data_IF_273214164877
#
_entry.id   IF_273214164877
#
_cell.length_a   1.000
_cell.length_b   1.000
_cell.length_c   1.000
_cell.angle_alpha   90.00
_cell.angle_beta   90.00
_cell.angle_gamma   90.00
#
_symmetry.space_group_name_H-M   'P 1'
#
loop_
_entity.id
_entity.type
_entity.pdbx_description
1 polymer ?
#
# COMPACT_ATOMS: atom_id res chain seq x y z
N UNK A 1 2.43 3.00 32.87
CA UNK A 1 1.44 2.60 32.39
C UNK A 1 0.99 2.13 31.40
N UNK A 2 1.44 0.79 31.18
CA UNK A 2 1.55 -0.36 29.87
C UNK A 2 0.55 -0.51 29.06
N UNK A 3 -0.18 -0.09 28.79
CA UNK A 3 -1.42 -0.55 27.83
C UNK A 3 -1.01 -0.04 26.63
N UNK A 4 -0.70 -1.32 26.22
CA UNK A 4 -1.11 -1.12 24.26
C UNK A 4 0.28 -0.85 23.48
N UNK A 5 0.99 -1.53 24.13
CA UNK A 5 2.52 -2.25 22.95
C UNK A 5 2.29 -3.83 23.10
N UNK A 6 0.96 -4.20 23.00
CA UNK A 6 0.44 -5.58 22.79
C UNK A 6 -0.17 -5.66 21.83
N UNK A 7 0.22 -5.21 20.98
CA UNK A 7 0.01 -5.85 19.55
C UNK A 7 0.17 -7.80 19.25
N UNK A 8 -0.53 -8.32 18.61
CA UNK A 8 0.88 -9.90 18.74
C UNK A 8 1.73 -9.95 18.16
N UNK A 9 1.33 -9.03 17.45
CA UNK A 9 3.21 -8.82 16.41
C UNK A 9 4.21 -8.46 17.35
N UNK A 10 4.21 -7.90 18.37
CA UNK A 10 5.19 -7.61 19.30
C UNK A 10 5.92 -8.16 19.94
N UNK A 11 5.46 -9.79 20.12
CA UNK A 11 6.42 -10.38 20.20
C UNK A 11 7.53 -11.68 19.53
N UNK A 12 7.07 -10.87 17.64
CA UNK A 12 8.20 -11.96 17.41
C UNK A 12 8.75 -10.78 16.78
N UNK A 13 9.85 -10.75 16.68
CA UNK A 13 10.67 -9.84 15.88
C UNK A 13 10.77 -10.24 14.27
N UNK A 14 11.13 -9.26 13.57
CA UNK A 14 11.80 -8.99 12.23
C UNK A 14 12.46 -10.08 12.09
N UNK A 15 13.82 -10.53 12.57
CA UNK A 15 14.98 -11.31 12.37
C UNK A 15 14.62 -12.59 12.54
N UNK A 16 13.10 -13.18 13.76
CA UNK A 16 12.92 -14.71 13.50
C UNK A 16 12.33 -15.38 12.50
N UNK A 17 11.28 -13.85 12.17
CA UNK A 17 10.90 -14.54 10.86
C UNK A 17 11.44 -14.10 9.41
N UNK A 18 12.71 -13.48 9.59
CA UNK A 18 13.81 -13.79 8.03
C UNK A 18 14.20 -14.76 8.49
N UNK A 19 14.69 -15.14 9.20
CA UNK A 19 15.44 -16.78 9.75
C UNK A 19 14.77 -17.87 9.79
N UNK A 20 12.81 -18.01 10.49
CA UNK A 20 12.51 -19.04 9.75
C UNK A 20 12.10 -19.29 8.49
N UNK A 21 11.63 -18.05 7.59
CA UNK A 21 11.42 -17.80 6.13
C UNK A 21 13.03 -19.11 5.30
N UNK A 22 13.94 -18.22 5.50
CA UNK A 22 15.48 -18.59 4.95
C UNK A 22 15.86 -20.02 4.97
N UNK A 23 14.96 -20.54 6.75
CA UNK A 23 15.23 -21.78 6.65
C UNK A 23 14.48 -22.79 6.31
N UNK A 24 12.69 -22.41 5.34
CA UNK A 24 12.02 -23.28 5.31
C UNK A 24 11.95 -24.01 4.04
N UNK A 25 11.42 -24.76 3.67
CA UNK A 25 11.38 -26.07 2.45
C UNK A 25 9.96 -25.95 2.67
N UNK A 26 9.37 -26.56 1.56
CA UNK A 26 8.00 -27.61 1.13
C UNK A 26 7.70 -28.61 1.65
N UNK A 27 8.79 -29.16 2.48
CA UNK A 27 8.49 -29.98 3.73
C UNK A 27 8.49 -30.07 4.99
N UNK A 28 8.95 -28.88 5.40
CA UNK A 28 9.29 -28.46 6.59
C UNK A 28 8.53 -27.35 7.27
N UNK A 29 7.58 -26.57 6.46
CA UNK A 29 7.09 -25.28 6.92
C UNK A 29 5.99 -25.55 8.37
N UNK A 30 6.66 -24.34 9.32
CA UNK A 30 5.83 -24.31 10.51
C UNK A 30 4.92 -23.47 10.61
N UNK A 31 3.60 -24.24 10.64
CA UNK A 31 2.45 -23.88 10.43
C UNK A 31 1.86 -22.90 11.99
N UNK A 32 2.42 -23.60 12.88
CA UNK A 32 2.19 -22.76 14.12
C UNK A 32 3.02 -21.52 14.30
N UNK A 33 4.24 -21.51 13.93
CA UNK A 33 4.89 -20.63 13.80
C UNK A 33 4.19 -19.26 13.09
N UNK A 34 3.61 -19.44 12.11
CA UNK A 34 2.96 -17.76 10.88
C UNK A 34 1.85 -18.27 11.96
N UNK A 35 0.95 -19.06 12.59
CA UNK A 35 -0.23 -18.70 13.19
C UNK A 35 0.02 -17.78 14.25
N UNK A 36 0.92 -17.96 15.03
CA UNK A 36 1.36 -17.12 16.09
C UNK A 36 1.87 -15.96 15.53
N UNK A 37 2.40 -15.57 14.57
CA UNK A 37 3.17 -14.59 14.08
C UNK A 37 1.51 -13.66 13.76
N UNK A 38 0.65 -14.41 13.06
CA UNK A 38 -0.21 -13.81 12.30
C UNK A 38 -1.50 -14.51 12.73
N UNK A 39 -2.41 -14.38 13.77
CA UNK A 39 -3.24 -14.92 14.18
C UNK A 39 -4.57 -14.86 13.48
N UNK A 40 -4.43 -13.16 12.86
CA UNK A 40 -5.82 -13.24 11.92
C UNK A 40 -5.77 -14.70 10.56
N UNK A 41 -4.82 -15.38 10.74
CA UNK A 41 -5.13 -16.53 9.54
C UNK A 41 -5.48 -17.94 10.88
N UNK A 42 -6.03 -17.79 11.76
CA UNK A 42 -6.88 -18.75 12.65
C UNK A 42 -7.92 -18.65 11.61
N UNK A 43 -8.39 -17.19 11.53
CA UNK A 43 -10.27 -17.50 11.23
C UNK A 43 -10.03 -17.71 9.26
N UNK A 44 -8.75 -18.13 8.92
CA UNK A 44 -8.81 -18.58 7.43
C UNK A 44 -9.18 -20.11 7.27
N UNK A 45 -8.89 -20.59 8.52
CA UNK A 45 -9.06 -22.25 8.92
C UNK A 45 -10.63 -22.06 8.55
N UNK A 46 -11.79 -21.71 9.06
CA UNK A 46 -13.16 -21.06 9.02
C UNK A 46 -13.88 -20.49 7.89
N UNK A 47 -12.94 -19.73 7.04
CA UNK A 47 -13.47 -19.00 5.78
C UNK A 47 -13.48 -19.77 4.58
N UNK A 48 -14.79 -20.03 4.62
CA UNK A 48 -15.34 -20.46 3.34
C UNK A 48 -14.91 -20.14 2.07
N UNK A 49 -14.76 -20.62 0.44
CA UNK A 49 -14.57 -19.83 -0.16
C UNK A 49 -15.19 -20.88 -1.25
N UNK A 50 -15.59 -20.07 -2.54
CA UNK A 50 -16.44 -20.95 -3.78
C UNK A 50 -15.76 -21.60 -4.57
N UNK A 51 -16.98 -23.27 -4.34
CA UNK A 51 -16.14 -24.02 -4.75
C UNK A 51 -15.72 -24.62 -6.32
N UNK A 52 -16.55 -23.26 -6.70
CA UNK A 52 -15.96 -23.41 -8.25
C UNK A 52 -14.45 -23.15 -8.53
N UNK A 53 -14.06 -22.19 -7.76
CA UNK A 53 -13.19 -21.55 -8.10
C UNK A 53 -11.98 -21.95 -7.16
N UNK A 54 -12.35 -22.58 -6.11
CA UNK A 54 -11.57 -23.23 -4.70
C UNK A 54 -12.12 -24.12 -4.43
N UNK A 55 -11.91 -25.44 -5.16
CA UNK A 55 -12.55 -26.79 -4.47
C UNK A 55 -11.73 -27.44 -3.50
N UNK A 56 -10.70 -26.92 -2.66
CA UNK A 56 -9.95 -26.99 -2.13
C UNK A 56 -10.23 -27.27 -0.35
N UNK A 57 -11.64 -26.43 -0.28
CA UNK A 57 -12.12 -25.93 0.59
C UNK A 57 -11.85 -24.41 1.04
N UNK A 58 -11.56 -24.01 2.13
CA UNK A 58 -11.38 -22.91 3.49
C UNK A 58 -10.39 -21.82 2.72
N UNK A 59 -10.20 -20.98 3.06
CA UNK A 59 -8.63 -20.02 2.51
C UNK A 59 -7.68 -20.22 3.92
N UNK A 60 -7.23 -21.26 4.34
CA UNK A 60 -6.06 -21.83 5.17
C UNK A 60 -5.90 -23.14 3.98
N UNK A 61 -6.54 -23.52 3.82
CA UNK A 61 -6.12 -25.01 3.17
C UNK A 61 -5.20 -24.42 1.49
N UNK A 62 -6.02 -23.26 0.98
CA UNK A 62 -5.72 -22.79 -0.01
C UNK A 62 -4.09 -21.83 0.05
N UNK A 63 -4.25 -21.18 0.69
CA UNK A 63 -3.16 -20.48 1.68
C UNK A 63 -1.79 -21.11 1.83
N UNK A 64 -2.19 -22.80 2.48
CA UNK A 64 -0.88 -23.75 2.41
C UNK A 64 -0.99 -24.08 1.22
N UNK A 65 -1.51 -24.17 -0.12
CA UNK A 65 -1.23 -24.93 -1.35
C UNK A 65 -0.57 -23.81 -2.10
N UNK A 66 -0.97 -22.72 -1.89
CA UNK A 66 -0.24 -21.64 -2.74
C UNK A 66 1.56 -21.34 -2.33
N UNK A 67 2.10 -21.60 -0.21
CA UNK A 67 2.95 -21.16 -0.18
C UNK A 67 4.05 -22.57 -0.37
N UNK A 68 3.40 -23.98 -0.60
CA UNK A 68 3.55 -25.13 -1.15
C UNK A 68 4.52 -24.88 -2.54
N UNK A 69 2.99 -24.57 -3.67
CA UNK A 69 3.73 -24.34 -4.77
C UNK A 69 4.75 -23.43 -5.29
N UNK A 70 4.45 -22.01 -4.25
CA UNK A 70 6.00 -21.03 -4.34
C UNK A 70 6.74 -21.71 -3.95
N UNK A 71 7.34 -22.38 -2.53
CA UNK A 71 8.35 -23.13 -2.09
C UNK A 71 9.21 -24.02 -3.44
N UNK A 72 8.16 -24.99 -4.04
CA UNK A 72 8.78 -25.76 -5.10
C UNK A 72 9.40 -25.15 -6.37
N UNK A 73 8.91 -23.43 -6.81
CA UNK A 73 9.07 -23.18 -8.16
C UNK A 73 10.36 -22.75 -8.19
N UNK A 74 10.52 -22.75 -9.27
CA UNK A 74 11.89 -22.59 -10.07
C UNK A 74 12.40 -21.35 -9.73
N UNK A 75 11.50 -20.33 -10.11
CA UNK A 75 11.55 -18.88 -9.65
C UNK A 75 11.70 -18.64 -8.28
N UNK A 76 10.98 -19.13 -7.36
CA UNK A 76 11.32 -19.15 -6.23
C UNK A 76 12.91 -18.88 -6.10
N UNK A 77 13.22 -20.35 -5.94
CA UNK A 77 14.55 -21.57 -6.04
C UNK A 77 15.58 -19.97 -5.69
N UNK A 78 15.49 -19.48 -7.19
CA UNK A 78 16.48 -18.80 -7.72
C UNK A 78 16.19 -17.29 -7.49
N UNK A 79 15.31 -16.63 -7.07
CA UNK A 79 15.15 -15.43 -6.05
C UNK A 79 16.01 -15.22 -5.34
N UNK A 80 16.52 -14.18 -5.34
CA UNK A 80 17.53 -12.87 -4.03
C UNK A 80 17.18 -13.54 -2.66
N UNK A 81 17.68 -13.55 -1.35
CA UNK A 81 17.05 -13.67 -0.06
C UNK A 81 15.86 -12.21 0.13
N UNK A 82 15.95 -11.49 -0.50
CA UNK A 82 15.19 -9.97 0.17
C UNK A 82 13.63 -10.58 -0.86
N UNK A 83 13.57 -10.65 -1.81
CA UNK A 83 12.81 -11.41 -2.68
C UNK A 83 11.91 -12.31 -2.50
N UNK A 84 12.94 -13.64 -1.51
CA UNK A 84 12.29 -15.11 -1.10
C UNK A 84 11.20 -14.49 0.01
N UNK A 85 11.65 -13.25 1.12
CA UNK A 85 11.67 -12.76 2.15
C UNK A 85 10.04 -12.59 1.32
N UNK A 86 9.84 -11.70 0.20
CA UNK A 86 9.07 -10.72 -0.18
C UNK A 86 7.66 -11.95 -0.39
N UNK A 87 7.93 -12.43 -1.77
CA UNK A 87 7.15 -13.52 -1.61
C UNK A 87 6.35 -14.67 -0.62
N UNK A 88 7.53 -15.24 0.03
CA UNK A 88 7.19 -15.87 1.21
C UNK A 88 5.62 -15.46 1.89
N UNK A 89 6.51 -14.12 2.45
CA UNK A 89 5.13 -13.75 2.98
C UNK A 89 3.87 -13.27 2.53
N UNK A 90 4.28 -12.77 1.27
CA UNK A 90 3.25 -11.73 0.11
C UNK A 90 1.93 -13.60 0.06
N UNK A 91 2.85 -14.87 -0.39
CA UNK A 91 1.97 -16.09 -0.41
C UNK A 91 1.10 -16.69 1.08
N UNK A 92 1.57 -16.03 1.93
CA UNK A 92 1.20 -16.71 3.01
C UNK A 92 0.35 -15.39 3.92
N UNK A 93 0.03 -14.57 3.15
CA UNK A 93 -0.68 -13.65 3.80
C UNK A 93 -1.71 -12.59 2.87
N UNK A 94 -1.57 -12.97 1.25
CA UNK A 94 -2.77 -12.48 0.42
C UNK A 94 -3.81 -12.32 0.76
N UNK A 95 -4.45 -13.45 0.79
CA UNK A 95 -5.74 -13.80 1.42
C UNK A 95 -6.25 -13.43 2.93
N UNK A 96 -5.31 -13.03 3.65
CA UNK A 96 -5.66 -12.82 5.36
C UNK A 96 -6.81 -12.02 5.64
N UNK A 97 -7.01 -11.22 4.40
CA UNK A 97 -8.36 -10.26 4.76
C UNK A 97 -9.25 -11.48 4.29
N UNK A 98 -9.87 -11.73 4.41
CA UNK A 98 -11.49 -12.85 3.29
C UNK A 98 -12.22 -13.00 4.44
N UNK A 99 -11.35 -13.41 5.37
CA UNK A 99 -12.19 -13.45 6.72
C UNK A 99 -12.67 -12.49 7.01
N UNK A 100 -12.48 -11.06 6.69
CA UNK A 100 -13.10 -9.98 7.63
C UNK A 100 -14.18 -9.30 6.59
N UNK A 101 -14.09 -10.09 5.13
CA UNK A 101 -14.98 -9.16 4.32
C UNK A 101 -15.46 -10.64 3.61
N UNK A 102 -15.82 -11.45 3.88
CA UNK A 102 -16.85 -12.94 3.09
C UNK A 102 -17.97 -12.03 3.11
N UNK A 103 -19.07 -12.16 2.30
CA UNK A 103 -19.98 -12.13 1.19
C UNK A 103 -20.60 -13.17 0.87
N UNK A 104 -21.51 -13.85 1.49
CA UNK A 104 -22.65 -14.83 0.53
C UNK A 104 -23.77 -14.22 0.05
N UNK A 105 -23.93 -14.27 -1.41
CA UNK A 105 -24.42 -14.21 -2.46
C UNK A 105 -26.32 -14.89 -2.12
N UNK A 106 -27.22 -14.32 -1.32
CA UNK A 106 -28.17 -15.02 -0.65
C UNK A 106 -29.23 -15.42 -1.69
N UNK A 107 -28.98 -15.45 -3.25
CA UNK A 107 -29.93 -15.95 -4.40
C UNK A 107 -28.95 -17.03 -4.63
N UNK A 108 -27.68 -17.00 -5.22
CA UNK A 108 -26.78 -17.89 -5.47
C UNK A 108 -26.22 -18.56 -4.99
N UNK A 109 -26.19 -18.36 -3.62
CA UNK A 109 -24.96 -18.62 -2.63
C UNK A 109 -23.59 -18.57 -2.93
N UNK A 110 -23.26 -17.73 -4.10
CA UNK A 110 -21.91 -17.91 -4.40
C UNK A 110 -20.85 -16.83 -3.07
N UNK A 111 -20.08 -17.26 -3.27
CA UNK A 111 -18.88 -16.82 -1.95
C UNK A 111 -18.02 -15.55 -2.76
N UNK A 112 -17.84 -14.33 -2.05
CA UNK A 112 -17.01 -13.21 -2.27
C UNK A 112 -16.68 -13.14 -1.62
N UNK A 113 -15.23 -12.11 -2.00
CA UNK A 113 -14.50 -11.48 -1.11
C UNK A 113 -13.91 -10.18 -1.52
N UNK A 114 -14.83 -9.21 -1.42
CA UNK A 114 -15.01 -7.81 -1.68
C UNK A 114 -13.64 -6.72 -1.43
N UNK A 115 -12.54 -6.53 -1.70
CA UNK A 115 -11.71 -5.64 -1.15
C UNK A 115 -11.17 -5.82 -0.30
N UNK A 116 -10.71 -7.36 -0.46
CA UNK A 116 -9.93 -8.45 0.69
C UNK A 116 -8.56 -8.10 0.11
N UNK A 117 -8.00 -7.90 -1.34
CA UNK A 117 -6.42 -7.47 -1.39
C UNK A 117 -5.98 -6.21 -1.07
N UNK A 118 -6.88 -5.26 -1.17
CA UNK A 118 -6.31 -3.80 -0.65
C UNK A 118 -6.78 -3.58 1.22
N UNK A 119 -7.30 -4.71 1.49
CA UNK A 119 -7.50 -4.49 2.56
C UNK A 119 -6.24 -5.26 3.83
N UNK A 120 -6.34 -6.46 3.06
CA UNK A 120 -5.05 -6.99 3.46
C UNK A 120 -4.07 -6.70 3.65
N UNK A 121 -3.48 -5.66 2.32
CA UNK A 121 -2.23 -5.23 2.34
C UNK A 121 -2.20 -3.77 3.66
N UNK A 122 -3.21 -3.42 3.90
CA UNK A 122 -3.62 -2.65 5.60
C UNK A 122 -2.70 -3.01 6.45
N UNK A 123 -3.76 -4.30 6.70
CA UNK A 123 -4.14 -5.45 7.45
C UNK A 123 -1.73 -5.30 8.08
N UNK A 124 -1.54 -6.09 6.85
CA UNK A 124 0.41 -6.71 7.04
C UNK A 124 1.15 -5.70 6.87
N UNK A 125 0.42 -4.39 6.55
CA UNK A 125 1.37 -3.02 6.78
C UNK A 125 2.20 -2.99 8.85
N UNK A 126 0.28 -2.73 9.15
CA UNK A 126 0.41 -2.66 10.46
C UNK A 126 1.50 -3.78 11.13
N UNK A 127 1.12 -5.07 10.68
CA UNK A 127 2.04 -6.10 11.37
C UNK A 127 3.29 -6.17 11.17
N UNK A 128 3.63 -6.12 10.03
CA UNK A 128 5.37 -5.43 9.63
C UNK A 128 5.99 -4.30 10.48
N UNK A 129 4.78 -3.40 10.24
CA UNK A 129 5.38 -2.12 11.08
C UNK A 129 5.68 -1.92 12.46
N UNK A 130 4.81 -2.99 13.00
CA UNK A 130 4.69 -3.13 14.19
C UNK A 130 6.80 -4.70 14.69
N UNK A 131 6.39 -4.87 13.98
CA UNK A 131 7.51 -6.03 13.57
C UNK A 131 8.90 -5.30 13.42
N UNK A 132 9.34 -4.32 12.62
CA UNK A 132 10.10 -3.70 12.49
C UNK A 132 10.84 -3.75 11.11
N UNK A 133 9.53 -4.44 10.53
CA UNK A 133 10.14 -4.78 9.08
C UNK A 133 10.86 -3.11 7.99
N UNK A 134 12.00 -3.64 7.52
CA UNK A 134 12.17 -3.06 6.41
C UNK A 134 11.41 -2.04 5.57
N UNK A 135 11.42 -0.72 5.31
CA UNK A 135 10.39 -0.31 4.32
C UNK A 135 10.10 -0.63 3.42
N UNK A 136 11.05 -1.06 2.09
CA UNK A 136 11.29 -1.10 0.96
C UNK A 136 10.92 -2.76 0.95
N UNK A 137 11.42 -3.46 2.03
CA UNK A 137 10.66 -4.64 1.90
C UNK A 137 8.73 -4.65 2.34
N UNK A 138 8.18 -4.10 3.74
CA UNK A 138 7.54 -4.19 3.88
C UNK A 138 6.49 -3.96 2.52
N UNK A 139 6.63 -2.72 1.86
CA UNK A 139 5.57 -1.74 1.00
C UNK A 139 5.98 -2.70 -0.57
N UNK A 140 7.13 -3.62 -0.60
CA UNK A 140 6.83 -4.68 -1.49
C UNK A 140 5.56 -5.28 -1.28
N UNK A 141 5.83 -6.03 -0.21
CA UNK A 141 5.02 -7.06 -0.03
C UNK A 141 3.49 -6.83 0.29
N UNK A 142 3.04 -5.49 0.92
CA UNK A 142 2.17 -4.93 0.57
C UNK A 142 1.46 -4.74 -0.49
N UNK A 143 2.10 -4.30 -1.87
CA UNK A 143 2.11 -3.91 -2.69
C UNK A 143 1.73 -5.28 -3.77
N UNK A 144 2.76 -6.45 -3.12
CA UNK A 144 2.34 -7.94 -3.55
C UNK A 144 0.92 -8.54 -3.62
N UNK A 145 0.39 -8.14 -2.09
CA UNK A 145 -1.01 -8.49 -1.95
C UNK A 145 -2.27 -7.72 -1.99
N UNK A 146 -1.86 -6.38 -2.14
CA UNK A 146 -2.86 -5.65 -2.85
C UNK A 146 -2.99 -5.99 -4.33
N UNK A 147 -2.02 -6.20 -5.04
CA UNK A 147 -2.39 -6.57 -6.72
C UNK A 147 -2.35 -8.13 -6.79
N UNK A 148 -2.36 -8.65 -6.20
CA UNK A 148 -1.99 -10.25 -6.26
C UNK A 148 -3.17 -10.68 -7.35
N UNK A 149 -4.47 -10.52 -7.31
CA UNK A 149 -5.32 -10.78 -8.17
C UNK A 149 -5.54 -9.79 -9.74
N UNK A 150 -4.51 -8.98 -9.96
CA UNK A 150 -4.55 -8.70 -11.36
C UNK A 150 -4.30 -9.06 -12.35
N UNK A 151 -3.52 -9.81 -12.43
CA UNK A 151 -2.83 -10.98 -13.47
C UNK A 151 -3.68 -12.15 -14.02
N UNK A 152 -4.75 -11.77 -13.12
CA UNK A 152 -5.79 -13.35 -13.58
C UNK A 152 -7.17 -11.86 -14.61
N UNK A 153 -6.56 -10.89 -14.22
CA UNK A 153 -8.07 -9.51 -15.04
C UNK A 153 -7.00 -8.67 -15.88
N UNK A 154 -6.25 -8.91 -16.17
CA UNK A 154 -5.46 -7.75 -16.79
C UNK A 154 -5.55 -8.22 -18.59
N UNK A 155 -5.28 -9.21 -18.96
CA UNK A 155 -5.47 -9.70 -20.39
C UNK A 155 -6.70 -8.97 -21.15
N UNK A 156 -8.24 -9.11 -19.88
CA UNK A 156 -9.23 -8.55 -20.33
C UNK A 156 -9.26 -6.99 -20.21
N UNK A 157 -8.24 -6.28 -20.14
CA UNK A 157 -8.41 -4.89 -19.90
C UNK A 157 -8.05 -4.44 -21.03
N UNK A 158 -8.56 -3.02 -21.69
CA UNK A 158 -8.01 -2.20 -22.98
C UNK A 158 -6.47 -1.73 -22.31
N UNK A 159 -5.92 -1.20 -23.15
CA UNK A 159 -4.48 -0.33 -22.77
C UNK A 159 -3.37 -1.56 -21.82
N UNK A 160 -3.32 -2.37 -21.76
CA UNK A 160 -2.37 -3.67 -20.98
C UNK A 160 -1.77 -3.31 -20.22
N UNK A 161 -0.92 -2.47 -21.60
CA UNK A 161 1.06 -1.95 -20.91
C UNK A 161 0.71 -0.37 -20.44
N UNK A 162 -0.60 0.20 -20.39
CA UNK A 162 -0.85 1.11 -19.21
C UNK A 162 -0.68 0.81 -17.83
N UNK A 163 -1.23 -0.51 -17.79
CA UNK A 163 -1.27 -1.11 -16.44
C UNK A 163 -0.64 -1.45 -15.97
N UNK A 164 0.54 -2.18 -16.69
CA UNK A 164 1.72 -2.75 -16.11
C UNK A 164 2.58 -1.78 -15.71
N UNK A 165 2.96 -0.91 -17.30
CA UNK A 165 3.72 0.57 -16.65
C UNK A 165 3.32 0.56 -15.01
N UNK A 166 2.24 1.71 -15.13
CA UNK A 166 1.60 1.87 -13.62
C UNK A 166 2.15 0.56 -12.41
N UNK A 167 1.82 -0.33 -12.37
CA UNK A 167 1.91 -1.59 -11.83
C UNK A 167 3.89 -1.72 -11.66
N UNK A 168 4.59 -1.57 -12.51
CA UNK A 168 6.01 -1.25 -12.41
C UNK A 168 6.24 -0.32 -11.81
N UNK A 169 5.68 0.56 -11.38
CA UNK A 169 6.16 1.80 -10.48
C UNK A 169 5.99 1.43 -9.13
N UNK A 170 5.17 0.51 -8.88
CA UNK A 170 4.53 0.22 -7.28
C UNK A 170 5.39 -1.10 -6.61
N UNK A 171 5.60 -2.39 -7.54
CA UNK A 171 6.04 -3.78 -7.32
C UNK A 171 7.00 -3.89 -8.42
N UNK A 172 8.07 -4.97 -8.39
CA UNK A 172 8.82 -5.31 -9.43
C UNK A 172 7.43 -6.75 -10.32
N UNK A 173 7.69 -6.37 -11.52
CA UNK A 173 6.44 -7.39 -12.43
C UNK A 173 6.34 -9.39 -11.87
N UNK A 174 7.91 -9.21 -11.94
CA UNK A 174 8.09 -10.73 -12.08
C UNK A 174 7.83 -11.62 -10.68
N UNK A 175 8.12 -10.51 -9.50
CA UNK A 175 7.42 -11.26 -7.92
C UNK A 175 6.12 -10.94 -8.13
N UNK A 176 5.20 -10.32 -8.98
CA UNK A 176 3.74 -10.15 -8.57
C UNK A 176 3.13 -11.59 -9.74
N UNK A 177 4.17 -11.78 -10.91
CA UNK A 177 3.79 -12.78 -11.26
C UNK A 177 3.98 -14.50 -10.83
N UNK A 178 5.23 -13.97 -10.20
CA UNK A 178 5.52 -15.86 -9.65
C UNK A 178 4.48 -15.98 -8.90
N UNK A 179 4.03 -14.84 -7.54
CA UNK A 179 2.90 -15.34 -6.60
C UNK A 179 1.65 -15.37 -7.35
N UNK A 180 1.08 -14.68 -8.81
CA UNK A 180 0.05 -15.14 -9.53
C UNK A 180 0.13 -16.86 -9.60
N UNK A 181 1.37 -17.03 -10.42
CA UNK A 181 1.70 -18.58 -10.68
C UNK A 181 0.96 -19.62 -9.07
N UNK A 182 2.17 -19.05 -8.19
CA UNK A 182 1.87 -19.86 -7.00
C UNK A 182 0.54 -19.73 -6.69
N UNK A 183 -0.43 -18.86 -6.33
CA UNK A 183 -1.85 -18.69 -6.65
C UNK A 183 -2.62 -19.79 -7.31
N UNK A 184 -2.37 -19.84 -8.89
CA UNK A 184 -2.99 -20.35 -9.57
C UNK A 184 -2.78 -21.91 -9.53
N UNK A 185 -1.53 -22.28 -9.30
CA UNK A 185 -0.93 -24.00 -8.78
C UNK A 185 -1.72 -24.26 -7.60
N UNK A 186 -1.93 -23.20 -6.47
CA UNK A 186 -2.13 -23.72 -5.57
C UNK A 186 -3.46 -23.82 -5.02
N UNK A 187 -4.41 -24.23 -6.08
CA UNK A 187 -6.12 -23.91 -5.67
C UNK A 187 -6.56 -25.25 -7.01
N UNK A 188 -7.71 -25.94 -6.33
CA UNK A 188 -8.73 -26.65 -7.45
C UNK A 188 -9.24 -26.30 -8.30
N UNK A 189 -9.27 -25.63 -9.37
CA UNK A 189 -9.64 -25.04 -10.69
C UNK A 189 -10.29 -25.69 -12.07
N UNK A 190 -11.22 -25.60 -12.61
CA UNK A 190 -11.34 -26.57 -13.99
C UNK A 190 -10.76 -24.80 -14.91
N UNK A 191 -10.48 -24.08 -14.69
CA UNK A 191 -9.97 -22.41 -15.63
C UNK A 191 -8.83 -22.53 -15.18
N UNK A 192 -7.58 -23.45 -15.17
CA UNK A 192 -6.06 -23.29 -14.52
C UNK A 192 -5.16 -22.64 -16.10
N UNK A 193 -5.51 -23.44 -17.35
CA UNK A 193 -4.92 -23.70 -18.35
C UNK A 193 -4.52 -22.15 -19.02
N UNK A 194 -5.91 -21.55 -18.95
CA UNK A 194 -6.36 -20.18 -20.13
C UNK A 194 -5.63 -19.39 -18.78
N UNK A 195 -5.76 -19.22 -17.22
CA UNK A 195 -5.11 -18.03 -16.27
C UNK A 195 -3.45 -18.18 -16.34
N UNK A 196 -3.35 -19.72 -16.55
CA UNK A 196 -1.44 -19.34 -17.19
C UNK A 196 -1.29 -18.94 -18.17
N UNK A 197 -1.69 -19.17 -19.41
CA UNK A 197 -1.68 -18.49 -20.26
C UNK A 197 -1.71 -16.97 -20.19
N UNK A 198 -2.40 -16.81 -19.98
CA UNK A 198 -2.51 -15.30 -19.57
C UNK A 198 -1.51 -14.87 -18.67
N UNK A 199 -0.96 -15.39 -17.83
CA UNK A 199 0.42 -14.85 -16.98
C UNK A 199 1.42 -15.07 -17.72
N UNK A 200 1.65 -15.69 -18.31
CA UNK A 200 2.76 -16.29 -19.20
C UNK A 200 2.97 -14.62 -19.92
N UNK A 201 2.03 -14.25 -20.72
CA UNK A 201 1.72 -13.18 -21.89
C UNK A 201 1.95 -12.39 -21.28
N UNK A 202 1.11 -12.00 -19.68
CA UNK A 202 2.05 -10.67 -18.84
C UNK A 202 3.51 -10.65 -18.96
N UNK A 203 4.29 -11.50 -18.40
CA UNK A 203 5.71 -12.34 -18.42
C UNK A 203 6.26 -11.46 -19.45
N UNK A 204 6.04 -12.01 -20.77
CA UNK A 204 6.52 -11.56 -22.32
C UNK A 204 6.43 -10.16 -22.32
N UNK A 205 5.07 -9.76 -22.35
CA UNK A 205 5.17 -8.40 -22.46
C UNK A 205 5.75 -7.56 -21.24
N UNK A 206 5.93 -7.41 -20.02
CA UNK A 206 6.94 -7.11 -19.39
C UNK A 206 7.97 -6.87 -19.87
N UNK A 207 8.85 -8.58 -20.17
CA UNK A 207 9.97 -8.75 -20.80
C UNK A 207 10.68 -7.85 -21.67
N UNK A 208 10.02 -7.83 -22.78
CA UNK A 208 9.97 -7.38 -23.80
C UNK A 208 10.13 -6.02 -23.77
N UNK A 209 9.09 -5.32 -23.28
CA UNK A 209 9.08 -3.99 -22.20
C UNK A 209 10.10 -3.10 -21.65
N UNK A 210 10.97 -4.34 -21.07
CA UNK A 210 12.29 -3.91 -20.17
C UNK A 210 11.87 -3.20 -18.63
N UNK A 211 10.29 -4.02 -18.53
CA UNK A 211 9.90 -3.02 -16.88
C UNK A 211 9.72 -4.56 -16.30
N UNK A 212 10.20 -5.89 -16.52
CA UNK A 212 9.70 -6.93 -15.56
C UNK A 212 11.01 -6.74 -14.02
N UNK A 213 11.71 -6.91 -13.98
CA UNK A 213 12.26 -6.55 -12.69
C UNK A 213 12.70 -5.19 -12.41
N UNK A 214 12.28 -4.16 -13.09
CA UNK A 214 12.60 -2.65 -12.49
C UNK A 214 11.13 -1.94 -13.51
N UNK A 215 11.51 -0.54 -12.76
CA UNK A 215 10.38 -0.26 -13.22
C UNK A 215 10.47 0.72 -14.47
N UNK A 216 9.14 0.89 -15.21
CA UNK A 216 9.02 1.49 -16.60
C UNK A 216 10.10 2.82 -16.14
N UNK A 217 10.79 3.44 -17.21
CA UNK A 217 11.42 4.42 -17.12
C UNK A 217 10.03 5.61 -17.69
N UNK A 218 9.66 6.44 -17.52
CA UNK A 218 8.59 7.56 -18.02
C UNK A 218 10.04 8.74 -18.21
N UNK A 219 8.90 9.71 -19.64
CA UNK A 219 10.43 10.81 -19.53
C UNK A 219 10.86 11.78 -18.75
N UNK A 220 9.92 12.02 -18.29
CA UNK A 220 10.34 12.83 -16.43
C UNK A 220 9.24 12.17 -15.65
N UNK A 221 9.39 12.87 -14.72
CA UNK A 221 8.24 12.66 -13.21
C UNK A 221 6.80 13.08 -13.67
N UNK A 222 6.83 14.18 -14.07
CA UNK A 222 5.74 14.80 -15.01
C UNK A 222 4.98 13.64 -15.62
N UNK A 223 5.57 13.45 -16.30
CA UNK A 223 4.97 12.73 -17.67
C UNK A 223 4.29 11.58 -17.08
N UNK A 224 5.32 10.83 -15.77
CA UNK A 224 4.98 9.45 -15.30
C UNK A 224 3.25 9.50 -14.56
N UNK A 225 3.34 11.05 -14.03
CA UNK A 225 2.12 11.35 -12.95
C UNK A 225 1.25 11.40 -13.91
N UNK A 226 0.77 12.42 -14.56
CA UNK A 226 -0.18 12.48 -15.85
C UNK A 226 -0.78 11.81 -16.51
N UNK A 227 0.42 10.52 -17.20
CA UNK A 227 0.06 9.14 -17.48
C UNK A 227 -1.11 8.39 -16.39
N UNK A 228 -0.15 8.15 -15.52
CA UNK A 228 -1.07 7.30 -14.21
C UNK A 228 -2.26 7.94 -14.08
N UNK A 229 -3.13 9.09 -13.87
CA UNK A 229 -3.54 10.02 -13.78
C UNK A 229 -5.07 9.85 -14.98
N UNK A 230 -4.01 10.04 -16.27
CA UNK A 230 -5.39 10.13 -17.21
C UNK A 230 -5.65 8.95 -18.08
N UNK A 231 -5.16 7.74 -17.73
CA UNK A 231 -5.01 6.83 -18.68
C UNK A 231 -4.52 6.77 -20.24
N UNK A 232 -4.32 8.04 -20.76
CA UNK A 232 -4.01 8.27 -21.91
C UNK A 232 -2.75 8.43 -22.42
N UNK A 233 -2.37 8.93 -23.71
CA UNK A 233 -0.60 9.24 -24.04
C UNK A 233 -0.07 7.71 -24.07
N UNK A 234 1.39 8.48 -24.06
CA UNK A 234 2.65 7.78 -23.65
C UNK A 234 3.52 8.06 -22.70
N UNK A 235 4.04 7.59 -22.06
CA UNK A 235 4.88 7.95 -20.75
C UNK A 235 6.54 8.22 -21.30
N UNK A 236 6.89 7.86 -22.46
CA UNK A 236 7.77 8.44 -23.12
C UNK A 236 8.18 9.59 -23.79
N UNK A 237 7.12 10.34 -23.73
CA UNK A 237 7.41 11.57 -24.44
C UNK A 237 7.42 12.69 -23.30
N UNK A 238 7.94 14.07 -23.69
CA UNK A 238 7.46 15.16 -22.33
C UNK A 238 6.32 15.40 -22.48
N UNK A 239 5.42 15.37 -21.83
CA UNK A 239 3.65 15.95 -21.07
C UNK A 239 4.25 17.52 -20.63
N UNK A 240 3.63 18.36 -22.14
CA UNK A 240 4.20 19.41 -22.07
C UNK A 240 2.98 20.31 -20.95
N UNK A 241 3.59 20.85 -20.01
CA UNK A 241 2.69 21.77 -19.06
C UNK A 241 3.39 23.06 -18.77
N UNK A 242 2.63 23.97 -18.59
CA UNK A 242 2.92 25.05 -17.93
C UNK A 242 2.52 24.99 -15.74
N UNK A 243 3.38 24.70 -15.50
CA UNK A 243 3.04 24.87 -13.93
C UNK A 243 2.61 26.15 -13.07
N UNK A 244 1.83 25.60 -12.27
CA UNK A 244 1.32 26.84 -11.39
C UNK A 244 2.24 26.73 -10.30
N UNK A 245 1.79 27.04 -8.58
CA UNK A 245 1.80 27.31 -7.73
C UNK A 245 2.57 25.85 -7.40
N UNK A 246 4.12 25.66 -6.81
CA UNK A 246 4.82 24.67 -5.93
C UNK A 246 4.32 24.27 -4.79
N UNK A 247 3.63 23.19 -4.66
CA UNK A 247 3.23 22.33 -3.21
C UNK A 247 3.44 21.17 -2.91
N UNK A 248 4.26 21.85 -1.38
CA UNK A 248 4.63 20.66 -0.95
C UNK A 248 3.61 19.78 0.33
N UNK A 249 3.14 18.65 -0.15
CA UNK A 249 1.46 17.80 0.35
C UNK A 249 2.80 16.90 1.13
N UNK A 250 2.54 16.90 2.53
CA UNK A 250 2.83 16.25 3.45
C UNK A 250 1.87 15.01 3.73
N UNK A 251 2.48 14.19 3.94
CA UNK A 251 1.70 12.35 4.24
C UNK A 251 3.04 11.47 5.44
N UNK A 252 1.62 11.43 6.67
CA UNK A 252 2.14 10.71 7.53
C UNK A 252 1.47 10.59 8.61
N UNK A 253 1.44 9.25 9.59
CA UNK A 253 0.55 9.89 11.01
C UNK A 253 0.71 10.76 11.74
N UNK A 254 0.18 11.22 12.79
CA UNK A 254 0.65 11.92 13.99
C UNK A 254 1.87 11.80 14.65
N UNK A 255 2.49 12.65 15.11
CA UNK A 255 4.47 12.40 15.82
C UNK A 255 5.01 11.81 14.66
N UNK A 256 5.19 12.26 13.00
CA UNK A 256 5.90 11.16 12.31
C UNK A 256 6.89 12.48 11.79
N UNK A 257 7.30 13.87 12.44
CA UNK A 257 7.57 14.57 12.45
C UNK A 257 7.45 15.93 11.82
N UNK A 258 6.66 15.68 10.62
CA UNK A 258 5.90 16.62 9.82
C UNK A 258 6.41 18.36 10.01
N UNK A 259 5.56 18.30 11.60
CA UNK A 259 5.26 19.81 11.82
C UNK A 259 7.31 20.38 12.05
N UNK A 260 8.13 19.55 12.48
CA UNK A 260 9.76 19.67 12.71
C UNK A 260 10.49 20.04 11.13
N UNK A 261 9.99 18.79 10.45
CA UNK A 261 10.52 19.34 8.91
C UNK A 261 10.22 20.90 8.21
N UNK A 262 8.58 21.37 8.57
CA UNK A 262 8.18 22.59 8.08
C UNK A 262 9.12 23.18 9.04
N UNK A 263 9.55 23.40 10.11
CA UNK A 263 9.95 24.65 10.75
C UNK A 263 11.58 24.29 10.32
N UNK A 264 12.29 23.50 9.95
CA UNK A 264 13.41 23.47 9.80
C UNK A 264 13.90 23.95 7.75
N UNK A 265 13.11 23.01 6.86
CA UNK A 265 13.09 23.40 6.16
C UNK A 265 12.40 25.24 5.26
N UNK A 266 11.24 25.18 5.64
CA UNK A 266 10.20 25.82 5.00
C UNK A 266 9.74 26.85 6.34
N UNK A 267 10.59 27.65 6.89
CA UNK A 267 9.42 28.69 7.95
C UNK A 267 8.69 29.78 7.70
N UNK A 268 9.34 30.16 6.52
CA UNK A 268 8.40 31.26 5.70
C UNK A 268 7.56 31.12 5.08
N UNK A 269 7.48 29.61 4.92
CA UNK A 269 6.36 29.06 3.76
C UNK A 269 4.97 29.27 4.17
N UNK A 270 3.60 29.50 3.59
CA UNK A 270 2.84 29.40 4.05
C UNK A 270 2.12 28.11 3.97
N UNK A 271 1.32 27.55 4.90
CA UNK A 271 1.09 26.33 5.54
C UNK A 271 -0.39 26.39 5.65
N UNK A 272 -1.29 25.19 4.55
CA UNK A 272 -2.36 24.99 5.24
C UNK A 272 -2.23 23.87 5.58
N UNK A 273 -3.09 23.61 6.82
CA UNK A 273 -3.45 22.72 7.79
C UNK A 273 -4.74 22.53 8.10
N UNK A 274 -5.37 21.47 8.51
CA UNK A 274 -6.70 21.38 9.03
C UNK A 274 -6.68 22.11 10.81
N UNK A 275 -6.18 21.92 11.46
CA UNK A 275 -5.88 22.24 13.05
C UNK A 275 -5.19 23.73 12.63
N UNK A 276 -4.72 24.61 12.06
CA UNK A 276 -4.32 25.98 11.92
C UNK A 276 -5.90 26.60 11.44
N UNK A 277 -6.53 25.81 10.73
CA UNK A 277 -7.87 26.19 10.15
C UNK A 277 -8.84 26.01 11.12
N UNK A 278 -8.51 25.04 12.12
CA UNK A 278 -9.52 24.89 13.16
C UNK A 278 -9.15 26.34 14.82
N UNK A 279 -8.01 26.46 14.61
CA UNK A 279 -7.44 27.39 15.46
C UNK A 279 -7.85 29.09 15.09
N UNK A 280 -7.71 29.04 13.77
CA UNK A 280 -8.25 30.66 13.18
C UNK A 280 -9.95 30.49 13.21
N UNK A 281 -10.35 29.66 13.30
CA UNK A 281 -11.65 29.38 13.68
C UNK A 281 -12.37 29.38 15.44
N UNK A 282 -11.32 29.35 15.83
CA UNK A 282 -11.37 29.51 17.64
C UNK A 282 -12.60 28.20 17.97
N UNK A 283 -12.54 26.83 17.08
CA UNK A 283 -13.16 25.98 17.25
C UNK A 283 -12.45 24.94 18.48
N UNK A 284 -13.40 24.23 19.26
CA UNK A 284 -12.95 22.66 19.72
C UNK A 284 -12.47 21.99 18.95
N UNK A 285 -11.79 20.72 19.86
CA UNK A 285 -11.39 19.83 18.96
C UNK A 285 -12.94 18.42 18.85
N UNK A 286 -13.56 18.49 17.35
CA UNK A 286 -14.64 17.78 17.07
C UNK A 286 -15.77 18.45 17.03
N UNK A 287 -15.65 20.02 17.03
CA UNK A 287 -16.52 20.78 16.17
C UNK A 287 -16.85 20.82 14.95
N UNK A 288 -17.94 21.23 14.26
CA UNK A 288 -17.82 21.82 13.13
C UNK A 288 -16.65 21.57 11.64
N UNK A 289 -16.36 19.99 11.49
CA UNK A 289 -15.43 19.49 11.03
C UNK A 289 -15.52 20.24 9.56
N UNK A 290 -16.75 20.12 8.67
CA UNK A 290 -16.58 21.10 7.53
C UNK A 290 -16.47 22.51 7.20
N UNK A 291 -16.92 22.54 8.16
CA UNK A 291 -16.59 24.64 7.97
C UNK A 291 -15.28 24.51 8.18
N UNK A 292 -14.39 24.01 9.04
CA UNK A 292 -12.59 23.85 9.20
C UNK A 292 -12.35 23.16 8.25
N UNK A 293 -12.86 22.59 7.37
CA UNK A 293 -12.28 21.69 6.14
C UNK A 293 -12.47 22.69 4.79
N UNK A 294 -13.12 23.61 4.82
CA UNK A 294 -13.76 24.68 4.00
C UNK A 294 -12.67 26.09 4.17
N UNK A 295 -12.83 26.18 4.86
CA UNK A 295 -11.59 27.18 5.43
C UNK A 295 -9.95 27.06 4.93
N UNK A 296 -9.78 25.37 5.24
CA UNK A 296 -8.28 24.99 4.51
C UNK A 296 -7.94 24.90 3.46
N UNK A 297 -9.51 24.48 2.75
CA UNK A 297 -9.25 24.85 1.12
C UNK A 297 -9.51 25.96 0.48
N UNK A 298 -10.32 26.92 1.23
CA UNK A 298 -10.82 28.11 0.76
C UNK A 298 -9.21 28.96 0.89
N UNK A 299 -7.93 28.87 1.54
CA UNK A 299 -7.04 29.21 1.99
C UNK A 299 -6.17 28.43 0.74
N UNK A 300 -6.29 27.53 0.56
CA UNK A 300 -5.28 27.06 -0.11
C UNK A 300 -5.67 27.48 -1.78
N UNK A 301 -7.01 27.63 -2.13
CA UNK A 301 -7.32 27.90 -3.34
C UNK A 301 -6.87 29.31 -3.68
N UNK A 302 -7.57 30.22 -2.47
CA UNK A 302 -6.37 31.84 -2.72
C UNK A 302 -5.06 31.92 -3.29
N UNK A 303 -4.38 30.55 -2.30
CA UNK A 303 -2.80 30.55 -2.87
C UNK A 303 -2.27 30.52 -4.29
N UNK A 304 -3.60 29.22 -4.59
CA UNK A 304 -3.36 28.56 -6.13
C UNK A 304 -3.85 29.41 -7.07
N UNK A 305 -4.66 30.37 -6.86
CA UNK A 305 -5.07 31.73 -7.68
C UNK A 305 -3.65 32.26 -7.94
N UNK A 306 -3.28 32.78 -7.19
CA UNK A 306 -2.14 34.20 -6.96
C UNK A 306 -0.85 33.08 -7.72
N UNK A 307 -0.64 31.75 -7.69
CA UNK A 307 0.20 30.81 -8.37
C UNK A 307 1.21 31.12 -6.85
N UNK A 308 1.17 31.45 -6.07
CA UNK A 308 2.22 31.27 -4.31
C UNK A 308 2.52 29.70 -4.22
N UNK A 309 3.66 29.19 -3.95
CA UNK A 309 4.03 28.35 -3.11
C UNK A 309 3.54 27.74 -2.18
N UNK A 310 3.09 26.85 -1.36
CA UNK A 310 2.73 26.40 -0.29
C UNK A 310 3.03 24.95 0.65
N UNK A 311 2.41 24.85 1.95
CA UNK A 311 2.85 23.29 2.10
C UNK A 311 1.21 23.05 2.92
N UNK A 312 0.70 22.31 2.28
CA UNK A 312 -0.61 21.60 2.44
C UNK A 312 0.00 20.24 3.33
N UNK A 313 -0.12 20.62 4.71
CA UNK A 313 0.03 19.96 5.98
C UNK A 313 -0.93 19.13 6.77
N UNK A 314 -1.13 17.86 6.40
CA UNK A 314 -2.52 17.10 6.95
C UNK A 314 -1.66 15.59 7.09
N UNK A 315 -2.43 14.78 7.43
CA UNK A 315 -1.86 12.98 7.88
C UNK A 315 -2.40 12.16 6.51
N UNK A 316 -2.57 13.14 5.83
CA UNK A 316 -3.05 12.29 4.59
C UNK A 316 -2.54 10.47 4.14
N UNK A 317 -3.31 9.67 5.31
CA UNK A 317 -3.09 8.49 5.72
C UNK A 317 -3.43 7.29 4.67
N UNK A 318 -4.40 7.92 4.32
CA UNK A 318 -5.07 7.22 3.18
C UNK A 318 -5.51 7.33 1.36
N UNK A 319 -5.21 7.06 0.37
CA UNK A 319 -5.28 6.96 -0.91
C UNK A 319 -6.25 8.13 -1.34
N UNK A 320 -7.69 7.70 -0.93
CA UNK A 320 -8.70 8.76 -0.71
C UNK A 320 -8.89 10.03 -0.20
N UNK A 321 -8.62 10.29 0.39
CA UNK A 321 -7.55 11.73 1.22
C UNK A 321 -7.08 12.41 0.60
N UNK A 322 -5.62 11.40 0.18
CA UNK A 322 -4.81 12.15 -0.70
C UNK A 322 -5.43 12.50 -2.01
N UNK A 323 -5.65 12.00 -2.82
CA UNK A 323 -6.75 12.08 -4.11
C UNK A 323 -7.35 13.46 -4.23
N UNK A 324 -8.34 13.62 -3.16
CA UNK A 324 -9.25 14.48 -3.01
C UNK A 324 -8.07 15.83 -2.78
N UNK A 325 -7.04 15.89 -1.98
CA UNK A 325 -6.21 16.71 -2.00
C UNK A 325 -5.47 17.12 -3.42
N UNK A 326 -4.84 16.43 -4.08
CA UNK A 326 -4.11 16.09 -4.93
C UNK A 326 -5.02 16.79 -6.70
N UNK A 327 -6.52 16.34 -6.16
CA UNK A 327 -7.13 16.59 -7.72
C UNK A 327 -7.31 17.88 -7.29
N UNK A 328 -7.35 18.61 -6.43
CA UNK A 328 -7.75 20.44 -6.43
C UNK A 328 -6.84 20.93 -6.79
N UNK A 329 -5.01 20.49 -6.11
CA UNK A 329 -3.80 21.03 -6.88
C UNK A 329 -3.48 21.08 -8.59
N UNK A 330 -3.82 19.53 -9.03
CA UNK A 330 -3.90 19.39 -10.44
C UNK A 330 -4.63 20.27 -10.93
N UNK A 331 -5.98 20.48 -10.55
CA UNK A 331 -7.05 21.13 -11.45
C UNK A 331 -6.76 22.24 -11.61
N UNK A 332 -5.59 22.99 -10.69
CA UNK A 332 -4.85 24.55 -10.50
C UNK A 332 -3.53 24.53 -11.39
N UNK A 333 -3.26 23.38 -11.82
CA UNK A 333 -2.09 22.99 -12.37
C UNK A 333 -0.70 23.35 -11.56
N UNK A 334 -0.83 22.89 -10.25
CA UNK A 334 0.12 23.46 -9.34
C UNK A 334 1.10 22.22 -9.73
N UNK A 335 2.53 22.30 -9.03
CA UNK A 335 3.46 21.36 -9.16
C UNK A 335 3.87 20.99 -8.03
N UNK A 336 3.38 19.38 -7.87
CA UNK A 336 3.25 18.93 -6.75
C UNK A 336 4.38 18.03 -6.25
N UNK A 337 4.64 18.21 -5.15
CA UNK A 337 6.00 17.50 -3.97
C UNK A 337 5.13 16.99 -3.02
N UNK A 338 5.33 15.27 -2.97
CA UNK A 338 4.97 14.72 -1.79
C UNK A 338 5.92 14.31 -1.22
N UNK A 339 5.59 14.24 0.16
CA UNK A 339 6.80 14.23 1.05
C UNK A 339 5.80 12.89 2.44
N UNK A 340 6.59 11.90 1.97
CA UNK A 340 6.07 11.19 3.29
C UNK A 340 7.14 11.09 4.10
N UNK A 341 6.51 11.07 5.26
CA UNK A 341 7.20 10.48 6.74
C UNK A 341 6.46 9.37 7.61
N UNK A 342 7.31 8.79 7.80
CA UNK A 342 7.45 8.06 8.74
C UNK A 342 8.34 7.33 9.87
N UNK A 343 8.29 6.92 11.13
CA UNK A 343 9.07 6.14 11.89
C UNK A 343 8.68 5.39 12.89
N UNK A 344 9.58 4.91 13.26
CA UNK A 344 9.30 3.19 14.05
C UNK A 344 8.10 3.57 14.84
N UNK A 345 7.37 2.02 15.17
CA UNK A 345 6.52 2.60 16.19
C UNK A 345 6.73 2.65 17.39
N UNK A 346 8.21 2.14 18.27
CA UNK A 346 8.66 2.37 19.78
C UNK A 346 8.72 4.38 19.78
N UNK A 347 9.38 5.05 18.36
CA UNK A 347 9.73 6.19 18.51
C UNK A 347 8.13 6.91 18.31
N UNK A 348 7.44 6.57 17.14
CA UNK A 348 6.32 7.65 17.48
C UNK A 348 5.24 7.04 18.26
N UNK A 349 5.44 6.83 18.89
CA UNK A 349 4.64 6.82 20.39
C UNK A 349 4.94 7.15 21.22
N UNK A 350 6.09 7.55 21.69
CA UNK A 350 6.90 7.78 22.71
C UNK A 350 7.04 9.71 22.28
N UNK A 351 7.03 10.00 21.19
CA UNK A 351 7.08 11.62 20.82
C UNK A 351 5.18 11.71 20.85
N UNK A 352 4.27 11.39 20.37
CA UNK A 352 2.85 11.25 20.86
C UNK A 352 2.89 10.93 22.40
N UNK A 353 3.49 11.12 23.09
CA UNK A 353 3.49 11.22 24.76
C UNK A 353 3.68 12.22 25.06
N UNK A 354 4.83 12.44 24.51
CA UNK A 354 5.63 14.14 24.72
C UNK A 354 4.97 15.35 23.78
N UNK A 355 3.88 15.13 23.14
CA UNK A 355 3.26 16.31 22.53
C UNK A 355 2.56 17.26 24.05
N UNK A 356 2.48 18.80 23.70
CA UNK A 356 1.67 19.64 24.14
C UNK A 356 0.19 19.10 24.47
N UNK A 357 -0.03 18.48 22.94
CA UNK A 357 -1.41 17.96 22.57
C UNK A 357 -1.10 16.57 22.39
N UNK A 358 -1.72 16.03 23.21
CA UNK A 358 -1.35 14.42 22.78
C UNK A 358 -2.47 13.74 22.14
N UNK A 359 -2.03 12.94 20.74
CA UNK A 359 -3.46 12.45 19.92
C UNK A 359 -3.66 11.17 20.50
N UNK A 360 -5.12 11.27 20.91
CA UNK A 360 -5.30 9.67 21.81
C UNK A 360 -5.28 8.23 20.64
N UNK A 361 -4.43 7.74 21.35
CA UNK A 361 -4.13 6.48 20.84
C UNK A 361 -4.86 5.72 19.83
N UNK A 362 -6.48 5.06 20.39
CA UNK A 362 -7.14 5.10 19.56
C UNK A 362 -8.11 5.76 18.20
N UNK A 363 -7.16 7.12 18.02
CA UNK A 363 -6.80 7.99 16.68
C UNK A 363 -6.03 7.95 15.79
N UNK A 364 -4.79 7.33 16.54
CA UNK A 364 -3.39 6.49 15.78
C UNK A 364 -4.14 4.73 15.22
N UNK A 365 -4.74 4.58 16.00
CA UNK A 365 -4.97 3.07 15.26
C UNK A 365 -6.19 3.20 14.36
N UNK A 366 -7.24 4.01 14.35
CA UNK A 366 -8.31 4.17 13.47
C UNK A 366 -7.46 4.95 12.11
N UNK A 367 -5.94 5.65 11.99
CA UNK A 367 -5.48 5.90 11.47
C UNK A 367 -4.79 5.02 10.49
N UNK A 368 -4.37 3.85 11.48
CA UNK A 368 -3.70 2.81 10.75
C UNK A 368 -4.64 1.40 10.27
N UNK A 369 -5.93 1.52 10.60
CA UNK A 369 -6.42 1.13 9.77
C UNK A 369 -6.86 1.09 8.37
N UNK A 370 -6.12 1.91 7.69
CA UNK A 370 -6.50 2.93 6.48
C UNK A 370 -5.46 3.77 5.94
N UNK A 371 -4.21 2.75 6.66
CA UNK A 371 -2.73 3.35 6.47
C UNK A 371 -2.33 2.47 4.61
N UNK A 372 -2.31 3.51 4.45
CA UNK A 372 -1.66 3.26 2.88
C UNK A 372 -0.76 4.49 2.61
N UNK A 373 0.74 3.56 1.94
CA UNK A 373 1.70 4.20 1.36
C UNK A 373 1.24 5.27 -0.10
N UNK A 374 2.23 6.44 0.08
CA UNK A 374 1.99 7.25 -1.51
C UNK A 374 3.01 6.53 -2.45
N UNK A 375 2.15 6.51 -3.53
CA UNK A 375 3.22 5.72 -4.93
C UNK A 375 3.88 6.67 -5.47
N UNK A 376 4.91 6.25 -5.81
CA UNK A 376 5.85 7.08 -6.80
C UNK A 376 4.94 8.33 -7.84
N UNK A 377 3.78 7.78 -8.55
CA UNK A 377 3.22 8.74 -9.49
C UNK A 377 2.28 9.37 -9.20
N UNK A 378 1.57 9.33 -7.79
CA UNK A 378 0.61 10.32 -7.00
C UNK A 378 0.79 11.73 -7.35
N UNK A 379 2.44 12.01 -7.70
CA UNK A 379 2.86 13.43 -7.41
C UNK A 379 4.13 13.32 -8.65
N UNK A 380 4.53 14.93 -9.08
CA UNK A 380 5.68 15.55 -9.60
C UNK A 380 6.62 14.83 -9.09
N UNK A 381 6.88 14.62 -7.80
CA UNK A 381 7.77 14.40 -6.97
C UNK A 381 7.41 13.97 -5.84
N UNK A 382 7.96 12.39 -5.09
CA UNK A 382 7.62 12.21 -4.18
C UNK A 382 8.80 11.83 -3.23
N UNK A 383 9.02 12.00 -2.03
CA UNK A 383 10.15 11.87 -0.98
C UNK A 383 9.65 11.52 -0.01
N UNK A 384 10.58 10.01 0.50
CA UNK A 384 9.80 8.94 1.81
C UNK A 384 11.11 9.38 2.54
N UNK A 385 10.95 10.08 3.83
CA UNK A 385 11.34 10.19 5.05
C UNK A 385 10.89 8.96 5.73
N UNK A 386 11.99 8.08 5.97
CA UNK A 386 11.44 7.23 7.11
C UNK A 386 12.91 6.94 7.58
N UNK A 387 12.60 6.66 9.02
CA UNK A 387 13.68 6.48 9.86
C UNK A 387 13.47 5.76 10.75
N UNK A 388 14.30 4.15 11.01
CA UNK A 388 14.07 3.67 11.53
C UNK A 388 14.61 3.86 13.10
#
# INVERSE_FOLDING_TARGET
MNMKLNHPANKINWEAIVSEILATHSSNVNWDFWLACYPALEKAKQTPQDPIYHAEGNVWIHTKMVVICLLDSSNYIQCSEEEKICLFLAALLHDIAKADTTTIDPLTGRIGHPHHSTRGAIDVRNYLWFQHAPFAIRECICGLIEHHQKPFHLMKKDNIEFHLHKLSWEIPLHLLLILAKADLFGRITTNQEKSFIDIEMLWLLAEEGGFLTQEKTAFNSISRCEYARHQKGHCDFEFYKTLGSKVYVLSGLPASGKNYWIKKNYPGLPTVSFDDARDELKLKHGQNHGLVAHKAIDKAKALLRTKEPFIWNATHTSRKLREKTLNLLFDYHADVHIIYFEQSPKTLFLRNQERQQMVPISAIENMLKRWDCVKKWEGYNVTYKVND
#
